data_IF_555828345232
#
_entry.id   IF_555828345232
#
_cell.length_a   1.000
_cell.length_b   1.000
_cell.length_c   1.000
_cell.angle_alpha   90.00
_cell.angle_beta   90.00
_cell.angle_gamma   90.00
#
_symmetry.space_group_name_H-M   'P 1'
#
loop_
_entity.id
_entity.type
_entity.pdbx_description
1 polymer ?
#
# COMPACT_ATOMS: atom_id res chain seq x y z
N UNK A 1 -31.09 -9.42 26.25
CA UNK A 1 -29.47 -9.28 25.66
C UNK A 1 -29.52 -10.37 24.36
N UNK A 2 -29.43 -9.28 22.81
CA UNK A 2 -28.92 -10.43 21.92
C UNK A 2 -27.85 -10.11 21.75
N UNK A 3 -26.96 -11.68 22.03
CA UNK A 3 -25.86 -11.41 22.05
C UNK A 3 -25.22 -11.18 20.34
N UNK A 4 -24.78 -10.22 19.73
CA UNK A 4 -23.80 -9.74 18.46
C UNK A 4 -22.99 -10.92 18.19
N UNK A 5 -23.44 -12.09 17.84
CA UNK A 5 -22.54 -13.54 17.49
C UNK A 5 -21.76 -12.08 16.54
N UNK A 6 -19.88 -12.47 16.70
CA UNK A 6 -19.38 -11.70 15.62
C UNK A 6 -19.27 -12.30 13.98
N UNK A 7 -18.79 -12.02 13.45
CA UNK A 7 -18.74 -12.56 12.11
C UNK A 7 -17.94 -13.65 12.09
N UNK A 8 -17.15 -13.23 12.58
CA UNK A 8 -15.50 -14.19 12.89
C UNK A 8 -15.86 -15.71 12.99
N UNK A 9 -17.19 -16.27 13.75
CA UNK A 9 -17.61 -17.19 14.59
C UNK A 9 -18.33 -17.80 13.43
N UNK A 10 -18.66 -17.32 12.69
CA UNK A 10 -19.23 -17.66 11.12
C UNK A 10 -19.36 -18.65 10.19
N UNK A 11 -17.58 -18.45 10.26
CA UNK A 11 -16.88 -19.20 9.03
C UNK A 11 -16.48 -20.66 8.96
N UNK A 12 -17.73 -21.25 8.74
CA UNK A 12 -17.38 -22.44 8.63
C UNK A 12 -16.25 -23.47 8.14
N UNK A 13 -15.73 -24.24 8.62
CA UNK A 13 -13.82 -24.88 8.47
C UNK A 13 -13.90 -25.80 6.80
N UNK A 14 -14.74 -25.31 6.40
CA UNK A 14 -15.09 -26.02 4.70
C UNK A 14 -15.08 -25.10 3.25
N UNK A 15 -15.19 -23.85 4.19
CA UNK A 15 -15.13 -22.78 2.48
C UNK A 15 -13.59 -22.91 2.70
N UNK A 16 -13.30 -22.83 1.07
CA UNK A 16 -11.75 -22.35 0.94
C UNK A 16 -11.38 -21.06 0.89
N UNK A 17 -10.65 -20.93 1.83
CA UNK A 17 -9.99 -19.60 2.03
C UNK A 17 -9.94 -18.55 0.58
N UNK A 18 -10.15 -17.39 1.20
CA UNK A 18 -10.58 -16.27 -0.03
C UNK A 18 -9.10 -16.02 -0.59
N UNK A 19 -8.51 -15.74 -1.63
CA UNK A 19 -7.73 -15.33 -1.88
C UNK A 19 -7.54 -13.49 -1.98
N UNK A 20 -6.68 -12.51 -1.47
CA UNK A 20 -6.84 -11.34 -0.87
C UNK A 20 -5.46 -10.35 -1.68
N UNK A 21 -5.43 -9.96 -2.38
CA UNK A 21 -4.56 -9.35 -3.16
C UNK A 21 -4.84 -7.59 -2.63
N UNK A 22 -3.53 -7.29 -2.08
CA UNK A 22 -3.29 -5.96 -1.69
C UNK A 22 -2.29 -4.86 -1.93
N UNK A 23 -2.62 -4.49 -3.36
CA UNK A 23 -1.38 -2.94 -3.96
C UNK A 23 -1.52 -1.60 -3.21
N UNK A 24 -0.17 -1.61 -3.32
CA UNK A 24 0.49 -0.06 -2.60
C UNK A 24 1.72 -0.14 -2.54
N UNK A 25 2.02 0.77 -1.24
CA UNK A 25 3.59 0.80 -0.53
C UNK A 25 3.38 1.15 0.35
N UNK A 26 4.41 1.62 1.29
CA UNK A 26 4.31 2.59 2.52
C UNK A 26 3.81 1.80 3.80
N UNK A 27 4.27 2.80 4.44
CA UNK A 27 3.79 2.68 6.10
C UNK A 27 2.32 2.41 6.28
N UNK A 28 1.28 3.16 5.29
CA UNK A 28 -0.22 2.73 5.20
C UNK A 28 -0.44 1.41 4.65
N UNK A 29 0.02 0.68 3.88
CA UNK A 29 0.07 -0.84 3.44
C UNK A 29 0.60 -1.29 4.90
N UNK A 30 1.74 -1.30 5.09
CA UNK A 30 1.67 -2.14 6.52
C UNK A 30 1.02 -1.95 7.76
N UNK A 31 0.38 -1.17 7.43
CA UNK A 31 -0.56 -0.69 8.69
C UNK A 31 -2.19 -1.71 8.81
N UNK A 32 -2.75 -1.83 7.42
CA UNK A 32 -3.64 -2.66 6.95
C UNK A 32 -3.30 -3.78 7.13
N UNK A 33 -2.10 -4.34 6.76
CA UNK A 33 -2.06 -6.08 6.62
C UNK A 33 -1.91 -6.50 8.22
N UNK A 34 -1.10 -5.83 9.05
CA UNK A 34 -1.42 -5.65 10.68
C UNK A 34 -2.50 -6.40 11.04
N UNK A 35 -3.79 -5.51 10.24
CA UNK A 35 -5.39 -5.92 10.37
C UNK A 35 -5.42 -7.23 9.89
N UNK A 36 -5.08 -7.45 8.32
CA UNK A 36 -5.68 -8.32 7.15
C UNK A 36 -5.47 -9.90 8.16
N UNK A 37 -3.86 -9.87 8.47
CA UNK A 37 -3.49 -11.35 9.20
C UNK A 37 -4.03 -11.90 10.38
N UNK A 38 -5.18 -11.32 11.01
CA UNK A 38 -5.85 -11.49 12.09
C UNK A 38 -6.83 -12.28 11.27
N UNK A 39 -7.08 -12.41 10.02
CA UNK A 39 -8.60 -13.01 9.56
C UNK A 39 -8.28 -14.06 8.74
N UNK A 40 -8.88 -14.88 8.82
CA UNK A 40 -9.01 -16.34 7.88
C UNK A 40 -9.33 -16.38 6.43
N UNK A 41 -7.63 -15.33 5.60
CA UNK A 41 -7.39 -14.74 4.35
C UNK A 41 -6.38 -15.30 3.68
N UNK A 42 -6.39 -15.95 2.87
CA UNK A 42 -4.63 -16.08 1.84
C UNK A 42 -4.02 -14.48 1.49
N UNK A 43 -3.24 -14.08 2.19
CA UNK A 43 -2.91 -12.51 2.01
C UNK A 43 -1.93 -12.93 0.61
N UNK A 44 -1.99 -11.90 -0.66
CA UNK A 44 -0.66 -11.44 -1.09
C UNK A 44 -0.65 -9.92 -1.40
N UNK A 45 0.55 -9.08 -0.67
CA UNK A 45 1.28 -8.06 -0.95
C UNK A 45 1.43 -8.00 -1.68
N UNK A 46 1.49 -6.97 -3.18
CA UNK A 46 2.27 -6.53 -4.07
C UNK A 46 2.55 -5.21 -3.72
N UNK A 47 3.61 -4.92 -3.65
CA UNK A 47 5.03 -3.44 -2.94
C UNK A 47 5.64 -2.88 -4.21
N UNK A 48 5.24 -1.81 -4.26
CA UNK A 48 6.19 -0.77 -4.91
C UNK A 48 7.56 -1.08 -4.55
N UNK A 49 8.47 -1.00 -5.82
CA UNK A 49 9.73 -1.05 -5.51
C UNK A 49 10.35 0.69 -6.05
N UNK A 50 9.60 1.63 -6.11
CA UNK A 50 10.47 2.54 -6.33
C UNK A 50 10.44 3.54 -4.84
N UNK A 51 10.83 3.81 -4.34
CA UNK A 51 11.18 4.28 -3.09
C UNK A 51 12.98 4.35 -3.15
N UNK A 52 13.37 5.87 -3.34
CA UNK A 52 14.89 5.69 -3.12
C UNK A 52 15.35 6.90 -2.16
N UNK A 53 14.32 7.08 -0.99
CA UNK A 53 14.63 7.28 -0.05
C UNK A 53 15.96 6.94 1.23
N UNK A 54 16.11 7.91 1.59
CA UNK A 54 17.65 7.31 2.91
C UNK A 54 18.30 5.98 2.72
N UNK A 55 17.95 5.12 3.77
CA UNK A 55 18.52 4.20 3.42
C UNK A 55 19.01 3.19 2.39
N UNK A 56 17.51 2.57 1.73
CA UNK A 56 16.91 2.27 0.69
C UNK A 56 17.47 2.56 -0.69
N UNK A 57 17.62 3.61 -0.90
CA UNK A 57 18.80 4.70 -1.72
C UNK A 57 20.22 4.88 -1.87
N UNK A 58 20.71 4.50 -1.05
CA UNK A 58 22.31 4.62 -0.63
C UNK A 58 22.37 2.67 -1.35
N UNK A 59 21.28 1.72 -0.70
CA UNK A 59 21.75 0.43 -0.75
C UNK A 59 21.52 0.36 -2.49
N UNK A 60 20.24 0.94 -3.17
CA UNK A 60 19.94 0.91 -4.46
C UNK A 60 21.14 0.77 -5.67
N UNK A 61 21.96 2.35 -4.88
CA UNK A 61 23.24 2.76 -5.90
C UNK A 61 24.62 1.52 -5.70
N UNK A 62 24.71 1.25 -4.17
CA UNK A 62 25.52 0.53 -3.67
C UNK A 62 25.62 -0.80 -4.43
N UNK A 63 24.65 -1.90 -4.25
CA UNK A 63 24.21 -3.10 -4.64
C UNK A 63 24.23 -3.39 -6.20
N UNK A 64 23.45 -1.99 -6.92
CA UNK A 64 22.58 -2.22 -7.75
C UNK A 64 21.74 -2.88 -7.59
N UNK A 65 20.41 -2.90 -6.60
CA UNK A 65 19.32 -3.65 -6.57
C UNK A 65 18.02 -2.82 -6.35
N UNK A 66 16.62 -3.32 -6.59
CA UNK A 66 15.55 -2.67 -6.50
C UNK A 66 15.44 -2.19 -4.81
N UNK A 67 14.53 -1.34 -4.75
CA UNK A 67 13.54 -0.91 -3.41
C UNK A 67 13.56 -1.96 -2.55
N UNK A 68 14.24 -1.80 -1.30
CA UNK A 68 13.81 -2.88 -0.29
C UNK A 68 13.18 -2.17 0.61
N UNK A 69 12.79 -0.69 0.91
CA UNK A 69 12.50 0.28 2.16
C UNK A 69 10.78 -0.48 2.59
N UNK A 70 10.10 -0.77 1.57
CA UNK A 70 8.68 -0.80 1.63
C UNK A 70 8.53 -2.14 2.09
N UNK A 71 9.22 -3.19 0.93
CA UNK A 71 8.98 -4.73 1.24
C UNK A 71 9.02 -5.07 2.45
N UNK A 72 10.56 -4.34 3.15
CA UNK A 72 10.98 -4.71 4.64
C UNK A 72 9.65 -4.62 5.79
N UNK A 73 9.28 -3.39 5.27
CA UNK A 73 7.94 -2.83 6.04
C UNK A 73 6.65 -3.86 6.43
N UNK A 74 6.73 -4.32 5.12
CA UNK A 74 5.64 -5.35 4.20
C UNK A 74 5.58 -6.75 5.48
N UNK A 75 7.25 -6.95 5.43
CA UNK A 75 7.33 -8.21 5.98
C UNK A 75 7.38 -8.32 7.34
N UNK A 76 7.63 -7.46 7.99
CA UNK A 76 7.15 -7.17 9.46
C UNK A 76 5.89 -7.43 9.71
N UNK A 77 4.98 -6.25 9.52
CA UNK A 77 3.71 -6.44 9.17
C UNK A 77 2.70 -7.70 9.29
N UNK A 78 3.39 -8.88 8.49
CA UNK A 78 3.13 -9.96 8.26
C UNK A 78 3.46 -10.89 8.95
N UNK A 79 4.71 -10.56 9.68
CA UNK A 79 5.08 -11.54 10.47
C UNK A 79 4.27 -12.08 11.47
N UNK A 80 4.44 -13.47 11.50
CA UNK A 80 4.20 -13.67 13.69
C UNK A 80 5.10 -14.03 14.63
N UNK A 81 6.44 -13.72 14.52
CA UNK A 81 7.23 -13.44 15.16
C UNK A 81 7.31 -12.53 16.50
N UNK A 82 8.52 -12.72 17.11
CA UNK A 82 7.94 -12.13 18.65
C UNK A 82 8.57 -10.75 18.34
N UNK A 83 7.96 -9.86 19.51
CA UNK A 83 8.03 -8.40 19.22
C UNK A 83 9.64 -7.98 19.50
N UNK A 84 10.60 -8.74 19.94
CA UNK A 84 11.98 -8.67 19.50
C UNK A 84 12.14 -8.35 18.13
N UNK A 85 12.12 -9.91 17.46
CA UNK A 85 12.66 -9.73 16.10
C UNK A 85 11.70 -8.74 14.99
N UNK A 86 10.63 -8.22 15.70
CA UNK A 86 9.83 -7.42 14.75
C UNK A 86 11.08 -5.89 14.61
N UNK A 87 11.32 -5.65 15.78
CA UNK A 87 11.97 -4.57 16.89
C UNK A 87 13.75 -4.63 15.65
N UNK A 88 14.29 -5.54 15.93
CA UNK A 88 15.42 -6.27 14.95
C UNK A 88 14.94 -5.50 13.84
N UNK A 89 14.11 -6.05 13.08
CA UNK A 89 14.07 -5.51 11.29
C UNK A 89 14.13 -4.30 11.44
N UNK A 90 13.51 -3.51 11.96
CA UNK A 90 12.76 -2.20 12.15
C UNK A 90 14.47 -1.33 12.48
N UNK A 91 15.29 -1.65 13.67
CA UNK A 91 16.59 -1.26 14.16
C UNK A 91 16.86 -0.51 13.02
N UNK A 92 17.68 0.48 13.42
CA UNK A 92 18.04 1.78 12.44
C UNK A 92 19.82 2.18 13.64
N UNK A 93 20.77 1.43 12.93
CA UNK A 93 21.97 2.12 13.24
C UNK A 93 22.22 3.58 13.34
N UNK A 94 22.14 3.93 14.86
CA UNK A 94 23.03 5.48 14.64
C UNK A 94 24.98 5.10 15.74
N UNK A 95 25.54 5.50 14.79
CA UNK A 95 26.69 5.21 14.29
C UNK A 95 27.54 6.37 13.34
N UNK A 96 28.69 6.54 13.26
CA UNK A 96 29.06 7.79 12.58
C UNK A 96 29.85 6.84 11.05
N UNK A 97 29.86 5.61 11.56
CA UNK A 97 30.05 4.63 10.12
C UNK A 97 28.97 4.86 8.83
N UNK A 98 29.29 4.27 7.86
CA UNK A 98 28.18 4.17 7.07
C UNK A 98 26.91 3.22 6.80
N UNK A 99 27.10 2.92 7.91
CA UNK A 99 26.31 1.39 8.54
C UNK A 99 24.73 2.82 9.08
N UNK A 100 25.67 4.51 9.02
CA UNK A 100 24.27 5.12 10.12
C UNK A 100 23.14 4.84 9.49
N UNK A 101 21.93 5.23 10.05
CA UNK A 101 20.74 4.89 9.54
C UNK A 101 20.04 4.27 8.59
N UNK A 102 20.87 2.86 8.41
CA UNK A 102 20.45 1.69 7.91
C UNK A 102 19.71 0.69 8.27
N UNK A 103 18.72 0.02 8.27
CA UNK A 103 17.46 -0.30 8.54
C UNK A 103 18.29 -1.61 8.71
N UNK A 104 18.07 -2.61 9.90
CA UNK A 104 19.12 -3.90 10.12
C UNK A 104 18.32 -4.94 8.82
N UNK A 105 16.78 -4.89 8.42
CA UNK A 105 16.19 -5.42 7.87
C UNK A 105 16.41 -5.01 6.20
N UNK A 106 16.97 -4.37 6.08
CA UNK A 106 17.12 -3.29 4.49
C UNK A 106 18.65 -4.35 4.30
N UNK A 107 19.45 -4.39 5.22
CA UNK A 107 20.48 -4.91 5.05
C UNK A 107 20.16 -6.51 5.01
N UNK A 108 19.65 -7.07 5.42
CA UNK A 108 19.23 -8.42 5.37
C UNK A 108 18.79 -8.94 3.94
N UNK A 109 17.90 -7.83 3.81
CA UNK A 109 17.23 -7.97 2.24
C UNK A 109 18.05 -8.31 0.96
N UNK A 110 19.03 -7.03 1.49
CA UNK A 110 19.91 -6.87 0.42
C UNK A 110 21.27 -8.45 0.59
N UNK A 111 21.70 -8.51 1.47
CA UNK A 111 22.24 -9.77 1.93
C UNK A 111 21.36 -11.22 1.18
N UNK A 112 19.95 -11.14 1.17
CA UNK A 112 19.73 -12.47 0.68
C UNK A 112 19.40 -11.87 -0.73
N UNK A 113 19.25 -10.84 -1.46
CA UNK A 113 19.25 -10.41 -2.28
C UNK A 113 20.54 -10.93 -3.49
N UNK A 114 22.10 -10.80 -2.78
CA UNK A 114 22.80 -10.92 -3.26
C UNK A 114 23.12 -12.89 -3.27
N UNK A 115 22.62 -13.48 -2.19
CA UNK A 115 23.19 -15.21 -2.37
C UNK A 115 21.95 -15.05 -3.14
N UNK A 116 20.18 -15.11 -3.64
CA UNK A 116 19.82 -15.45 -4.17
C UNK A 116 19.29 -15.10 -5.69
N UNK A 117 20.40 -13.72 -5.78
CA UNK A 117 20.20 -13.20 -7.33
C UNK A 117 18.44 -12.94 -7.84
N UNK A 118 17.71 -12.82 -6.90
CA UNK A 118 16.21 -12.58 -6.66
C UNK A 118 15.71 -12.07 -6.20
N UNK A 119 14.74 -10.91 -5.82
CA UNK A 119 13.65 -10.04 -5.09
C UNK A 119 12.78 -11.01 -4.23
N UNK A 120 12.42 -11.84 -5.37
CA UNK A 120 11.21 -12.75 -5.43
C UNK A 120 11.98 -13.60 -4.33
N UNK A 121 12.87 -14.40 -4.78
CA UNK A 121 13.23 -15.11 -4.32
C UNK A 121 13.64 -15.27 -2.34
N UNK A 122 13.95 -14.10 -2.75
CA UNK A 122 14.64 -13.31 -0.89
C UNK A 122 13.69 -13.12 -0.34
N UNK A 123 12.53 -12.71 -0.47
CA UNK A 123 11.09 -12.82 -0.27
C UNK A 123 10.56 -13.76 0.33
N UNK A 124 10.58 -15.05 -0.80
CA UNK A 124 10.35 -16.01 -0.17
C UNK A 124 11.18 -16.57 1.16
N UNK A 125 12.34 -16.88 0.76
CA UNK A 125 13.44 -17.22 1.60
C UNK A 125 12.78 -16.41 3.23
N UNK A 126 13.13 -14.74 2.97
CA UNK A 126 12.99 -14.44 4.51
C UNK A 126 11.66 -15.14 5.33
N UNK A 127 10.61 -14.60 4.11
CA UNK A 127 9.00 -15.30 4.45
C UNK A 127 9.08 -16.75 5.46
N UNK A 128 9.61 -17.23 4.89
CA UNK A 128 9.83 -18.66 5.75
C UNK A 128 10.49 -18.38 7.19
N UNK A 129 11.76 -17.94 7.01
CA UNK A 129 12.61 -18.09 8.83
C UNK A 129 11.50 -16.95 9.11
N UNK A 130 10.94 -15.85 8.64
CA UNK A 130 10.17 -14.89 9.78
C UNK A 130 8.65 -15.53 10.06
N UNK A 131 8.24 -16.59 9.48
CA UNK A 131 6.90 -17.10 9.64
C UNK A 131 5.84 -16.06 9.19
N UNK A 132 5.62 -15.71 7.73
CA UNK A 132 4.94 -14.75 7.65
C UNK A 132 3.65 -15.31 6.89
N UNK A 133 2.78 -14.29 7.60
CA UNK A 133 1.55 -14.86 7.24
C UNK A 133 0.86 -13.98 6.03
N UNK A 134 0.87 -15.08 4.88
CA UNK A 134 0.47 -14.62 3.45
C UNK A 134 1.95 -14.51 2.41
N UNK A 135 1.56 -14.01 1.40
CA UNK A 135 2.77 -13.78 0.56
C UNK A 135 3.53 -12.39 0.35
N UNK A 136 4.10 -11.69 0.24
CA UNK A 136 5.15 -10.64 -0.07
C UNK A 136 5.77 -10.46 -1.71
N UNK A 137 4.97 -9.80 -2.61
CA UNK A 137 5.44 -10.05 -3.83
C UNK A 137 6.16 -8.45 -4.20
N UNK A 138 7.46 -8.23 -5.05
CA UNK A 138 8.14 -7.06 -5.95
C UNK A 138 7.21 -6.92 -6.53
N UNK A 139 6.65 -5.69 -7.03
CA UNK A 139 5.85 -5.46 -8.31
C UNK A 139 6.63 -5.44 -9.52
N UNK A 140 7.73 -5.42 -9.04
CA UNK A 140 8.93 -5.23 -10.73
C UNK A 140 10.21 -6.42 -10.11
N UNK A 141 11.05 -6.72 -10.26
CA UNK A 141 12.46 -7.31 -10.59
C UNK A 141 13.59 -5.93 -10.73
N UNK A 142 12.64 -5.36 -11.56
CA UNK A 142 13.44 -3.94 -12.30
C UNK A 142 13.71 -3.02 -11.50
N UNK A 143 14.92 -2.25 -11.26
CA UNK A 143 15.33 -1.20 -10.53
C UNK A 143 13.94 -0.04 -11.59
N UNK A 144 13.05 0.66 -10.66
CA UNK A 144 12.06 1.55 -10.89
C UNK A 144 12.21 2.94 -10.55
N UNK A 145 12.28 3.74 -11.81
CA UNK A 145 12.76 5.22 -11.28
C UNK A 145 11.36 5.64 -11.56
N UNK A 146 10.60 6.45 -10.77
CA UNK A 146 9.51 7.29 -10.63
C UNK A 146 9.97 8.24 -10.99
N UNK A 147 8.91 9.03 -12.09
CA UNK A 147 9.03 10.68 -13.00
C UNK A 147 7.69 11.10 -12.58
N UNK A 148 7.31 12.20 -12.03
CA UNK A 148 6.33 13.54 -11.76
C UNK A 148 6.47 14.42 -12.66
N UNK A 149 5.27 14.38 -13.42
CA UNK A 149 5.48 15.79 -14.29
C UNK A 149 4.28 16.70 -13.81
N UNK A 150 4.69 17.92 -12.96
CA UNK A 150 3.95 18.78 -12.14
C UNK A 150 2.96 20.18 -13.03
N UNK A 151 1.93 20.82 -12.57
CA UNK A 151 1.08 21.13 -12.74
C UNK A 151 1.52 22.73 -13.58
N UNK A 152 2.75 22.85 -13.12
CA UNK A 152 3.95 23.96 -13.39
C UNK A 152 4.64 23.97 -14.27
N UNK A 153 4.65 22.44 -15.24
CA UNK A 153 5.19 22.07 -16.09
C UNK A 153 7.03 21.03 -16.30
N UNK A 154 7.28 21.45 -14.72
CA UNK A 154 8.05 20.57 -13.79
C UNK A 154 8.23 19.11 -14.18
N UNK A 155 9.16 18.56 -14.23
CA UNK A 155 9.72 17.21 -14.34
C UNK A 155 10.65 16.49 -13.01
N UNK A 156 10.39 15.75 -12.38
CA UNK A 156 10.44 15.63 -10.89
C UNK A 156 11.14 14.50 -11.17
N UNK A 157 12.28 13.73 -10.87
CA UNK A 157 12.71 12.08 -11.12
C UNK A 157 13.34 11.97 -9.70
N UNK A 158 12.47 10.62 -9.29
CA UNK A 158 12.98 10.25 -7.85
C UNK A 158 11.63 10.18 -6.84
N UNK A 159 11.44 9.34 -5.78
CA UNK A 159 10.14 9.14 -4.98
C UNK A 159 10.40 9.87 -4.05
N UNK A 160 11.56 10.42 -3.52
CA UNK A 160 11.89 11.06 -2.38
C UNK A 160 11.95 12.70 -2.94
N UNK A 161 12.25 12.65 -4.37
CA UNK A 161 12.46 14.39 -4.43
C UNK A 161 11.28 14.72 -5.06
N UNK A 162 9.91 13.88 -5.56
CA UNK A 162 8.44 14.21 -5.72
C UNK A 162 8.02 14.40 -4.49
N UNK A 163 8.41 13.76 -3.40
CA UNK A 163 7.76 14.23 -2.05
C UNK A 163 8.21 15.51 -1.50
N UNK A 164 9.31 15.66 -1.70
CA UNK A 164 10.17 16.98 -1.30
C UNK A 164 9.64 17.99 -1.51
N UNK A 165 9.28 18.03 -2.72
CA UNK A 165 9.16 19.23 -4.20
C UNK A 165 7.95 19.56 -3.24
N UNK A 166 7.24 18.93 -2.71
CA UNK A 166 5.54 19.17 -2.44
C UNK A 166 4.74 19.92 -3.77
N UNK A 167 5.04 19.98 -4.89
CA UNK A 167 4.35 20.57 -5.98
C UNK A 167 3.01 19.62 -6.48
N UNK A 168 2.23 20.21 -7.26
CA UNK A 168 1.04 19.53 -7.76
C UNK A 168 1.22 18.79 -9.20
N UNK A 169 1.30 17.26 -8.76
CA UNK A 169 1.65 16.74 -9.92
C UNK A 169 0.37 16.44 -10.55
N UNK A 170 0.37 16.51 -12.08
CA UNK A 170 -0.18 15.87 -13.28
C UNK A 170 -0.82 14.94 -13.33
N UNK A 171 1.07 13.60 -13.24
CA UNK A 171 0.78 12.68 -13.71
C UNK A 171 1.97 12.08 -13.40
N UNK A 172 2.17 10.87 -13.35
CA UNK A 172 3.37 9.82 -13.17
C UNK A 172 3.52 9.06 -13.92
N UNK A 173 4.95 8.79 -14.24
CA UNK A 173 5.30 7.73 -15.18
C UNK A 173 6.77 6.53 -14.40
N UNK A 174 6.94 5.77 -14.90
CA UNK A 174 8.18 4.97 -14.60
C UNK A 174 9.06 6.02 -16.30
N UNK A 175 10.53 6.30 -15.91
CA UNK A 175 11.47 6.69 -16.38
C UNK A 175 12.15 5.09 -17.63
N UNK A 176 11.81 4.37 -17.21
CA UNK A 176 12.38 3.59 -17.68
C UNK A 176 11.12 1.98 -18.07
N UNK A 177 11.16 1.12 -18.66
CA UNK A 177 10.28 0.22 -19.06
C UNK A 177 10.42 -0.64 -17.64
N UNK A 178 9.34 -1.41 -16.97
CA UNK A 178 9.85 -2.10 -16.28
C UNK A 178 8.98 -3.27 -16.31
N UNK A 179 9.27 -4.48 -15.92
CA UNK A 179 8.71 -5.98 -16.16
C UNK A 179 7.89 -6.43 -14.71
N UNK A 180 6.70 -6.84 -15.34
CA UNK A 180 5.86 -7.11 -13.87
C UNK A 180 6.50 -8.63 -13.87
N UNK A 181 6.29 -9.09 -12.41
CA UNK A 181 7.02 -10.16 -12.25
C UNK A 181 5.25 -11.64 -12.70
N UNK A 182 5.93 -12.55 -13.01
CA UNK A 182 4.62 -13.62 -13.10
C UNK A 182 3.83 -14.03 -11.98
N UNK A 183 4.27 -13.88 -10.77
CA UNK A 183 3.99 -14.12 -9.41
C UNK A 183 2.50 -13.11 -9.30
N UNK A 184 3.24 -11.73 -9.32
CA UNK A 184 2.49 -10.64 -9.62
C UNK A 184 1.14 -10.90 -10.46
N UNK A 185 1.25 -11.21 -11.93
CA UNK A 185 0.28 -11.26 -12.61
C UNK A 185 -0.50 -12.54 -12.18
N UNK A 186 -0.08 -13.54 -11.59
CA UNK A 186 -0.85 -14.64 -11.07
C UNK A 186 -1.75 -14.55 -10.29
N UNK A 187 -1.27 -13.73 -8.88
CA UNK A 187 -1.95 -13.50 -7.91
C UNK A 187 -3.40 -12.87 -8.38
N UNK A 188 -2.70 -11.28 -9.35
CA UNK A 188 -4.19 -10.96 -9.90
C UNK A 188 -5.19 -11.60 -10.40
N UNK A 189 -4.48 -12.63 -11.06
CA UNK A 189 -5.73 -13.38 -11.88
C UNK A 189 -6.41 -14.33 -10.64
N UNK A 190 -6.27 -14.50 -9.93
CA UNK A 190 -6.32 -16.22 -9.09
C UNK A 190 -6.88 -15.11 -7.71
N UNK A 191 -7.30 -13.36 -7.61
CA UNK A 191 -8.11 -13.05 -6.68
C UNK A 191 -9.37 -13.12 -6.51
N UNK A 192 -9.64 -13.21 -5.10
CA UNK A 192 -11.28 -13.03 -5.00
C UNK A 192 -11.72 -11.83 -4.47
N UNK A 193 -10.39 -10.64 -3.68
CA UNK A 193 -10.61 -8.95 -4.25
C UNK A 193 -8.86 -9.00 -4.18
N UNK A 194 -9.55 -7.88 -4.89
CA UNK A 194 -8.16 -6.83 -5.13
C UNK A 194 -8.50 -5.86 -4.42
N UNK A 195 -7.60 -5.14 -3.44
CA UNK A 195 -7.64 -3.96 -2.53
C UNK A 195 -6.21 -3.03 -3.00
N UNK A 196 -6.99 -1.74 -3.39
CA UNK A 196 -6.00 -0.73 -3.90
C UNK A 196 -5.39 0.38 -2.45
N UNK A 197 -4.41 0.36 -2.20
CA UNK A 197 -3.79 1.47 -1.47
C UNK A 197 -3.76 0.60 0.23
N UNK A 198 -3.46 1.06 1.53
CA UNK A 198 -3.48 2.67 2.03
C UNK A 198 -2.07 3.16 1.43
N UNK A 199 -2.32 4.32 1.19
CA UNK A 199 -1.07 5.07 1.00
C UNK A 199 -0.79 6.09 0.05
N UNK A 200 0.66 7.24 -0.44
CA UNK A 200 0.64 8.29 -1.21
C UNK A 200 -0.14 7.56 -2.42
N UNK A 201 -1.37 8.78 -3.14
CA UNK A 201 -1.69 8.29 -4.35
C UNK A 201 -0.48 8.48 -5.44
N UNK A 202 -0.10 9.19 -5.85
CA UNK A 202 1.14 9.06 -6.73
C UNK A 202 2.50 8.34 -6.51
N UNK A 203 2.95 8.38 -5.07
CA UNK A 203 4.62 7.90 -5.18
C UNK A 203 4.23 5.93 -4.58
N UNK A 204 2.85 5.52 -3.93
CA UNK A 204 2.98 4.28 -3.56
C UNK A 204 1.79 3.36 -4.27
N UNK A 205 0.84 3.87 -4.72
CA UNK A 205 -0.46 3.18 -5.23
C UNK A 205 -0.27 3.60 -6.69
N UNK A 206 -0.26 4.61 -7.30
CA UNK A 206 -0.31 4.03 -8.87
C UNK A 206 1.22 3.67 -9.46
N UNK A 207 2.33 3.68 -8.69
CA UNK A 207 3.45 3.20 -9.57
C UNK A 207 3.25 1.34 -9.95
N UNK A 208 1.99 1.00 -9.24
CA UNK A 208 2.04 -0.36 -9.08
C UNK A 208 0.71 -0.82 -10.47
N UNK A 209 0.29 0.81 -10.95
CA UNK A 209 -0.56 0.53 -12.03
C UNK A 209 0.04 0.87 -13.58
N UNK A 210 1.40 1.56 -13.34
CA UNK A 210 2.01 2.06 -14.72
C UNK A 210 2.56 1.27 -16.23
N UNK A 211 2.76 -0.04 -15.77
CA UNK A 211 2.87 -0.73 -16.27
C UNK A 211 1.45 -1.75 -17.32
N UNK A 212 1.62 -2.24 -18.60
CA UNK A 212 0.26 -2.32 -19.43
C UNK A 212 0.06 -3.87 -19.10
N UNK A 213 1.15 -4.49 -18.92
CA UNK A 213 0.67 -5.61 -18.28
C UNK A 213 -0.29 -6.02 -16.70
N UNK A 214 0.53 -5.35 -16.04
CA UNK A 214 -0.63 -4.49 -15.00
C UNK A 214 -1.77 -4.39 -14.86
N UNK A 215 -2.29 -3.67 -16.13
CA UNK A 215 -3.67 -2.56 -16.56
C UNK A 215 -4.02 -3.70 -17.17
N UNK A 216 -3.38 -4.61 -18.14
CA UNK A 216 -4.43 -5.59 -18.80
C UNK A 216 -4.75 -6.74 -17.67
N UNK A 217 -3.70 -7.29 -17.04
CA UNK A 217 -4.51 -8.32 -15.47
C UNK A 217 -5.23 -7.64 -14.57
N UNK A 218 -4.95 -6.74 -14.37
CA UNK A 218 -6.29 -5.92 -13.55
C UNK A 218 -7.59 -5.52 -14.53
N UNK A 219 -7.25 -5.49 -15.73
CA UNK A 219 -9.11 -5.30 -16.11
C UNK A 219 -9.13 -6.49 -16.91
N UNK A 220 -8.94 -7.38 -16.44
CA UNK A 220 -9.30 -8.98 -16.65
C UNK A 220 -9.60 -9.78 -15.56
N UNK A 221 -8.88 -9.10 -14.77
CA UNK A 221 -9.40 -10.14 -13.37
C UNK A 221 -11.02 -10.17 -13.13
N UNK A 222 -10.93 -11.28 -12.65
CA UNK A 222 -13.11 -11.09 -12.00
C UNK A 222 -13.24 -10.70 -10.71
N UNK A 223 -12.03 -10.58 -9.90
CA UNK A 223 -12.01 -9.78 -8.64
C UNK A 223 -12.68 -8.39 -8.38
N UNK A 224 -13.70 -7.91 -7.49
CA UNK A 224 -13.53 -6.94 -6.93
C UNK A 224 -12.51 -5.93 -6.98
N UNK A 225 -12.50 -4.96 -7.15
CA UNK A 225 -11.06 -3.77 -6.62
C UNK A 225 -11.76 -2.66 -5.87
N UNK A 226 -11.58 -2.92 -4.90
CA UNK A 226 -11.83 -2.07 -3.24
C UNK A 226 -10.63 -0.95 -3.28
N UNK A 227 -11.24 0.11 -3.57
CA UNK A 227 -9.86 1.23 -2.84
C UNK A 227 -10.65 1.89 -1.54
N UNK A 228 -9.41 1.97 -0.58
CA UNK A 228 -9.06 2.09 0.76
C UNK A 228 -9.00 3.86 0.78
N UNK A 229 -9.63 4.43 0.40
CA UNK A 229 -9.44 6.20 0.89
C UNK A 229 -8.81 6.56 1.82
N UNK A 230 -7.43 7.19 1.82
CA UNK A 230 -6.23 7.61 2.61
C UNK A 230 -7.82 8.99 3.89
N UNK A 231 -7.45 9.30 4.81
CA UNK A 231 -7.77 10.06 5.60
C UNK A 231 -8.00 11.71 5.67
N UNK A 232 -6.86 11.87 5.21
CA UNK A 232 -5.84 13.28 5.18
C UNK A 232 -5.43 13.22 3.84
N UNK A 233 -5.37 14.42 3.12
CA UNK A 233 -4.65 14.74 1.73
C UNK A 233 -3.58 14.71 1.66
N UNK A 234 -2.89 14.67 0.97
CA UNK A 234 -0.70 14.80 1.24
C UNK A 234 -0.99 15.64 0.28
N UNK A 235 0.19 16.84 0.66
CA UNK A 235 0.51 17.93 -0.52
C UNK A 235 0.98 17.49 -1.38
N UNK A 236 1.03 18.05 -2.50
CA UNK A 236 1.80 18.29 -3.63
C UNK A 236 0.71 16.95 -4.74
N UNK A 237 0.17 16.10 -3.93
CA UNK A 237 -0.23 14.81 -4.47
C UNK A 237 -1.88 14.93 -4.81
N UNK A 238 -2.86 15.26 -3.57
CA UNK A 238 -4.14 15.39 -3.03
C UNK A 238 -4.72 16.43 -2.32
N UNK A 239 -4.04 17.49 -2.98
CA UNK A 239 -4.92 18.85 -2.06
C UNK A 239 -6.17 19.55 -2.77
N UNK A 240 -7.09 19.04 -1.55
CA UNK A 240 -8.40 19.65 -2.50
C UNK A 240 -9.44 18.47 -2.46
N UNK A 241 -8.74 17.27 -2.91
CA UNK A 241 -9.06 16.27 -2.99
C UNK A 241 -10.07 15.48 -2.54
N UNK A 242 -11.46 15.30 -2.92
CA UNK A 242 -12.46 14.22 -2.42
C UNK A 242 -12.09 12.82 -2.36
N UNK A 243 -12.84 11.97 -1.83
CA UNK A 243 -13.13 10.83 -2.41
C UNK A 243 -12.91 10.48 -3.60
N UNK A 244 -14.45 11.00 -4.44
CA UNK A 244 -14.00 10.60 -6.03
C UNK A 244 -13.12 11.29 -6.79
N UNK A 245 -12.46 12.28 -6.57
CA UNK A 245 -11.56 12.75 -7.16
C UNK A 245 -10.16 11.63 -6.91
N UNK A 246 -10.20 10.93 -5.72
CA UNK A 246 -8.89 10.36 -5.82
C UNK A 246 -9.39 8.81 -6.46
N UNK A 247 -10.46 8.38 -6.28
CA UNK A 247 -10.64 7.15 -7.20
C UNK A 247 -10.77 7.71 -9.09
N UNK A 248 -11.33 8.88 -9.18
CA UNK A 248 -10.95 9.36 -10.91
C UNK A 248 -9.61 9.20 -11.30
N UNK A 249 -8.49 9.57 -10.22
CA UNK A 249 -6.72 9.62 -10.63
C UNK A 249 -6.54 8.36 -10.89
N UNK A 250 -7.00 7.37 -9.75
CA UNK A 250 -6.75 6.17 -9.99
C UNK A 250 -7.64 4.93 -11.57
N UNK A 251 -8.32 5.98 -11.64
CA UNK A 251 -9.41 5.34 -12.80
C UNK A 251 -8.46 5.72 -13.86
N UNK A 252 -7.69 6.92 -13.99
CA UNK A 252 -7.26 7.31 -15.24
C UNK A 252 -6.29 6.27 -15.87
N UNK A 253 -4.84 5.82 -14.66
CA UNK A 253 -4.06 4.48 -14.93
C UNK A 253 -4.48 3.54 -15.50
N UNK A 254 -5.60 2.65 -15.43
CA UNK A 254 -6.08 1.66 -15.70
C UNK A 254 -7.38 1.41 -16.72
N UNK A 255 -8.51 2.20 -16.29
CA UNK A 255 -9.85 2.06 -16.94
C UNK A 255 -11.08 3.23 -16.19
N UNK A 256 -11.79 3.74 -16.86
CA UNK A 256 -12.48 4.60 -16.78
C UNK A 256 -13.68 4.30 -15.57
N UNK A 257 -13.54 2.42 -15.31
CA UNK A 257 -14.90 2.61 -14.56
C UNK A 257 -13.82 1.05 -13.60
N UNK A 258 -12.65 1.13 -13.37
CA UNK A 258 -11.90 0.62 -12.82
C UNK A 258 -12.26 -0.16 -11.50
N UNK A 259 -12.28 1.23 -10.31
CA UNK A 259 -12.66 0.92 -8.72
C UNK A 259 -14.61 0.40 -8.87
N UNK A 260 -14.76 -0.39 -8.09
CA UNK A 260 -15.92 -1.32 -8.09
C UNK A 260 -16.41 -0.89 -6.80
N UNK A 261 -15.45 -0.39 -5.43
CA UNK A 261 -15.54 0.05 -4.13
C UNK A 261 -15.07 0.77 -3.95
N UNK A 262 -15.45 1.66 -2.84
CA UNK A 262 -14.43 2.24 -1.97
C UNK A 262 -15.01 2.30 -0.17
N UNK A 263 -13.79 2.00 0.22
CA UNK A 263 -13.90 1.88 1.45
C UNK A 263 -13.86 3.67 2.29
N UNK A 264 -14.39 4.71 2.91
CA UNK A 264 -13.35 5.47 3.38
C UNK A 264 -14.09 6.15 4.92
N UNK A 265 -13.07 6.63 5.35
CA UNK A 265 -13.52 7.14 6.87
C UNK A 265 -14.61 8.26 7.24
N UNK A 266 -15.73 7.58 7.76
CA UNK A 266 -16.51 8.61 8.00
C UNK A 266 -16.50 9.92 9.49
N UNK A 267 -15.32 9.15 10.30
CA UNK A 267 -15.17 9.83 11.25
C UNK A 267 -14.58 11.49 11.53
N UNK A 268 -15.13 12.25 11.90
CA UNK A 268 -14.33 13.96 11.60
C UNK A 268 -13.25 13.75 12.81
N UNK A 269 -11.55 14.63 11.81
CA UNK A 269 -10.61 14.36 12.48
C UNK A 269 -11.01 15.55 13.76
N UNK A 270 -10.18 15.31 14.73
CA UNK A 270 -10.29 16.44 16.31
C UNK A 270 -9.58 17.72 15.39
N UNK A 271 -10.32 18.96 15.52
CA UNK A 271 -9.91 19.82 15.41
C UNK A 271 -8.49 20.24 15.61
N UNK A 272 -7.94 19.96 16.79
CA UNK A 272 -6.52 20.13 17.50
C UNK A 272 -5.33 19.80 16.65
N UNK A 273 -6.02 18.21 15.67
CA UNK A 273 -5.50 17.49 14.89
C UNK A 273 -5.27 18.06 13.84
N UNK A 274 -6.81 18.34 13.24
CA UNK A 274 -6.49 18.57 11.69
C UNK A 274 -5.77 20.29 11.88
N UNK A 275 -5.59 21.13 12.53
CA UNK A 275 -4.48 22.42 12.53
C UNK A 275 -3.42 21.87 12.70
N UNK A 276 -2.41 20.84 12.70
CA UNK A 276 -1.70 20.23 12.80
C UNK A 276 -0.69 20.09 10.91
N UNK A 277 -2.37 19.68 10.56
CA UNK A 277 -2.26 19.10 9.21
C UNK A 277 -2.71 20.39 8.29
N UNK A 278 -3.02 21.20 8.40
CA UNK A 278 -3.65 22.41 8.22
C UNK A 278 -1.64 23.35 7.84
N UNK A 279 -1.17 23.07 9.15
CA UNK A 279 0.79 23.77 8.92
C UNK A 279 1.56 23.01 7.50
N UNK A 280 0.94 21.68 7.58
CA UNK A 280 1.45 20.77 6.28
C UNK A 280 0.76 21.30 4.96
N UNK A 281 0.17 21.89 4.72
CA UNK A 281 -1.08 22.45 3.82
C UNK A 281 -1.97 20.77 3.19
N UNK A 282 -2.27 20.19 4.75
CA UNK A 282 -3.03 18.96 4.62
C UNK A 282 -4.63 19.06 5.08
N UNK A 283 -5.51 18.19 4.29
CA UNK A 283 -6.53 18.46 5.15
C UNK A 283 -7.56 17.31 5.13
N UNK A 284 -8.63 17.12 5.94
CA UNK A 284 -9.25 15.83 6.02
C UNK A 284 -9.92 15.74 4.39
N UNK A 285 -10.12 14.40 3.81
CA UNK A 285 -10.59 13.92 2.65
C UNK A 285 -11.91 14.14 3.11
N UNK A 286 -12.70 14.59 2.25
CA UNK A 286 -14.42 14.76 2.28
C UNK A 286 -15.36 13.73 1.34
N UNK A 287 -16.22 12.62 1.99
CA UNK A 287 -16.81 11.58 1.12
C UNK A 287 -17.53 12.75 0.49
N UNK A 288 -17.67 13.01 -1.13
CA UNK A 288 -18.69 13.36 -1.56
C UNK A 288 -19.74 12.61 -2.08
N UNK A 289 -20.77 11.68 -1.76
CA UNK A 289 -21.70 10.92 -1.83
C UNK A 289 -22.10 10.47 -3.56
N UNK A 290 -22.94 12.14 -3.83
CA UNK A 290 -23.51 11.90 -5.18
C UNK A 290 -22.54 11.61 -6.10
N UNK A 291 -20.88 12.15 -5.93
CA UNK A 291 -20.33 12.28 -7.03
C UNK A 291 -19.97 10.78 -7.19
N UNK A 292 -19.46 10.10 -6.21
CA UNK A 292 -19.19 8.38 -6.37
C UNK A 292 -20.51 7.50 -6.64
N UNK A 293 -21.61 7.99 -6.50
CA UNK A 293 -22.79 7.55 -6.88
C UNK A 293 -22.83 7.57 -8.49
N UNK A 294 -22.33 8.72 -9.04
CA UNK A 294 -22.68 8.96 -10.60
C UNK A 294 -21.62 8.12 -11.00
N UNK A 295 -20.74 7.72 -10.64
CA UNK A 295 -19.29 6.60 -10.76
C UNK A 295 -19.42 5.51 -10.65
N UNK A 296 -21.07 5.26 -10.39
CA UNK A 296 -21.33 4.04 -10.48
C UNK A 296 -20.54 2.06 -8.91
N UNK A 297 -19.56 3.60 -8.15
CA UNK A 297 -19.00 3.16 -7.56
C UNK A 297 -19.69 2.86 -5.91
N UNK A 298 -19.55 1.26 -5.52
CA UNK A 298 -19.99 1.31 -3.83
C UNK A 298 -19.55 1.48 -2.73
N UNK A 299 -19.96 3.07 -2.29
CA UNK A 299 -19.58 3.32 -0.73
C UNK A 299 -19.81 2.69 0.13
N UNK A 300 -18.92 2.67 1.24
CA UNK A 300 -19.00 1.86 2.03
C UNK A 300 -18.02 2.48 3.16
N UNK A 301 -18.71 3.22 4.46
CA UNK A 301 -18.27 3.97 5.47
C UNK A 301 -18.26 3.48 6.53
N UNK A 302 -17.60 3.98 7.78
CA UNK A 302 -17.05 3.38 9.00
C UNK A 302 -16.23 4.04 10.13
N UNK A 303 -16.28 4.41 10.99
CA UNK A 303 -15.28 4.79 11.61
C UNK A 303 -13.95 4.51 11.81
N UNK A 304 -13.33 4.63 11.18
CA UNK A 304 -12.07 3.93 10.43
C UNK A 304 -10.84 5.02 11.38
N UNK A 305 -11.03 5.90 11.91
CA UNK A 305 -10.08 7.00 12.47
C UNK A 305 -9.14 6.34 13.99
N UNK A 306 -7.85 6.37 13.70
CA UNK A 306 -7.48 6.42 15.02
C UNK A 306 -6.27 7.68 15.15
N UNK A 307 -5.96 7.90 16.47
CA UNK A 307 -5.03 9.14 16.64
C UNK A 307 -3.84 8.17 17.16
N UNK A 308 -2.52 8.29 16.69
CA UNK A 308 -1.35 8.10 17.32
C UNK A 308 -0.08 9.23 17.21
N UNK A 309 0.48 9.31 18.29
CA UNK A 309 1.22 10.53 18.22
C UNK A 309 0.89 11.78 17.30
N UNK A 310 -0.35 12.54 17.38
CA UNK A 310 -0.85 13.63 16.56
C UNK A 310 -0.73 13.66 15.63
N UNK A 311 -0.89 11.70 14.84
CA UNK A 311 -1.54 11.38 13.30
C UNK A 311 -2.61 10.74 13.32
N UNK A 312 -3.30 11.25 12.06
CA UNK A 312 -5.03 10.69 11.77
C UNK A 312 -3.93 9.35 10.74
N UNK A 313 -4.68 8.31 11.41
CA UNK A 313 -4.35 6.58 10.73
C UNK A 313 -5.51 6.14 10.49
N UNK A 314 -5.32 5.02 9.90
CA UNK A 314 -6.46 3.91 10.12
C UNK A 314 -6.02 3.09 11.28
N UNK A 315 -7.71 2.15 11.85
CA UNK A 315 -7.63 1.82 12.67
C UNK A 315 -7.35 0.17 11.86
N UNK A 316 -6.46 -0.65 11.75
CA UNK A 316 -6.19 -1.16 11.35
C UNK A 316 -6.99 -2.47 11.44
N UNK A 317 -7.47 -2.66 12.69
CA UNK A 317 -8.65 -3.62 12.62
C UNK A 317 -9.72 -3.67 12.50
N UNK A 318 -10.58 -1.93 12.60
CA UNK A 318 -11.73 -1.73 11.96
C UNK A 318 -11.91 -1.68 10.69
N UNK A 319 -10.66 -1.59 10.24
CA UNK A 319 -10.56 -1.11 8.43
C UNK A 319 -10.20 -2.86 7.99
N UNK A 320 -10.08 -3.80 8.51
CA UNK A 320 -9.27 -5.36 7.83
C UNK A 320 -11.14 -5.83 8.88
N UNK A 321 -11.54 -5.50 9.30
CA UNK A 321 -12.75 -6.14 9.44
C UNK A 321 -14.06 -5.95 8.66
N UNK A 322 -13.98 -4.27 8.21
CA UNK A 322 -14.84 -4.10 7.09
C UNK A 322 -14.89 -4.57 5.87
N UNK A 323 -13.24 -4.94 5.80
CA UNK A 323 -13.18 -5.52 4.26
C UNK A 323 -13.45 -7.29 4.49
N UNK A 324 -12.61 -7.53 5.59
CA UNK A 324 -13.47 -8.95 6.09
C UNK A 324 -15.24 -9.29 5.94
N UNK A 325 -15.86 -8.13 6.32
CA UNK A 325 -16.96 -7.98 5.77
C UNK A 325 -17.92 -8.11 4.64
N UNK A 326 -17.20 -7.35 4.04
CA UNK A 326 -17.41 -7.18 2.42
C UNK A 326 -17.38 -8.43 1.73
N UNK A 327 -16.14 -8.56 2.49
CA UNK A 327 -15.74 -10.05 1.23
C UNK A 327 -16.50 -11.62 1.64
N UNK A 328 -16.75 -11.74 2.60
CA UNK A 328 -18.04 -12.58 3.13
C UNK A 328 -19.70 -12.38 3.17
N UNK A 329 -20.15 -10.93 2.68
CA UNK A 329 -21.34 -10.87 2.25
C UNK A 329 -21.64 -10.90 0.84
N UNK A 330 -20.52 -10.74 0.14
CA UNK A 330 -20.76 -10.80 -1.39
C UNK A 330 -20.70 -12.31 -1.47
N UNK A 331 -21.11 -13.48 -0.79
CA UNK A 331 -21.21 -14.52 -1.81
C UNK A 331 -22.80 -14.90 -1.12
#
# INVERSE_FOLDING_TARGET
VTMLMSPVLIYRKRDKMKNVVVIGGGTGLSTLLRGLKLFPINITAIVTVADDGSSTGRLREEFDIPAVGDLRNVLVSLSEVEPLVEDLLQYRFNTYSDLNKHAMGNLLLTAMYNITGSLTDSLSSLSKIFNIKGKVLPFTEDKAILVAHTLDGEVIEGESNITKAGKHIKYVEYKNKVKVTKEVISAVNNADLIIIGIGSLYTSIIPNLLSTTMKRALKNAKAKKMYICNIMSEHGETDGFNVSDCIKQINKYVSKDFIDVVLANNKKVPDNILKLYEEENSAQILIDKENIKKMGVKLITSDLLYIKNNQARHDYIKTALEIFTYLTRED
#
